data_IF_357004776993
#
_entry.id   IF_357004776993
#
_cell.length_a   1.000
_cell.length_b   1.000
_cell.length_c   1.000
_cell.angle_alpha   90.00
_cell.angle_beta   90.00
_cell.angle_gamma   90.00
#
_symmetry.space_group_name_H-M   'P 1'
#
loop_
_entity.id
_entity.type
_entity.pdbx_description
1 polymer ?
#
# COMPACT_ATOMS: atom_id res chain seq x y z
N UNK A 1 -3.51 -24.07 -14.01
CA UNK A 1 -3.04 -23.09 -13.20
C UNK A 1 -1.95 -22.47 -14.38
N UNK A 2 -1.19 -23.12 -15.30
CA UNK A 2 0.18 -22.84 -15.50
C UNK A 2 0.32 -21.80 -16.86
N UNK A 3 -0.97 -21.37 -17.36
CA UNK A 3 -1.02 -20.43 -18.62
C UNK A 3 -1.37 -18.31 -18.25
N UNK A 4 -1.25 -18.30 -17.09
CA UNK A 4 -1.49 -16.79 -16.59
C UNK A 4 -0.58 -16.14 -16.93
N UNK A 5 0.66 -16.28 -16.42
CA UNK A 5 2.05 -15.56 -16.46
C UNK A 5 2.18 -15.51 -18.11
N UNK A 6 2.00 -16.72 -18.54
CA UNK A 6 2.57 -16.88 -19.61
C UNK A 6 1.78 -15.84 -21.67
N UNK A 7 0.24 -15.77 -20.68
CA UNK A 7 -0.59 -15.22 -21.31
C UNK A 7 -1.13 -14.26 -21.51
N UNK A 8 -0.60 -13.75 -19.82
CA UNK A 8 -1.09 -12.33 -19.55
C UNK A 8 -2.57 -12.09 -18.67
N UNK A 9 -3.44 -13.15 -19.29
CA UNK A 9 -5.18 -13.71 -19.16
C UNK A 9 -5.08 -14.66 -17.98
N UNK A 10 -5.81 -13.20 -16.83
CA UNK A 10 -6.54 -13.81 -15.65
C UNK A 10 -8.25 -14.58 -16.37
N UNK A 11 -8.43 -15.57 -15.78
CA UNK A 11 -10.38 -16.35 -15.71
C UNK A 11 -11.08 -15.09 -15.41
N UNK A 12 -11.86 -14.73 -15.94
CA UNK A 12 -13.00 -13.55 -16.05
C UNK A 12 -13.69 -13.91 -14.21
N UNK A 13 -13.96 -14.95 -13.69
CA UNK A 13 -14.88 -14.83 -12.47
C UNK A 13 -13.44 -14.50 -11.81
N UNK A 14 -12.02 -14.85 -11.99
CA UNK A 14 -10.91 -14.12 -10.99
C UNK A 14 -11.33 -12.66 -11.01
N UNK A 15 -11.87 -11.40 -12.06
CA UNK A 15 -12.33 -10.06 -11.90
C UNK A 15 -13.37 -9.80 -11.62
N UNK A 16 -13.95 -11.02 -10.64
CA UNK A 16 -15.45 -10.54 -9.84
C UNK A 16 -15.00 -10.71 -8.63
N UNK A 17 -15.75 -9.81 -7.65
CA UNK A 17 -15.33 -9.51 -6.03
C UNK A 17 -16.74 -9.35 -5.57
N UNK A 18 -16.74 -10.27 -4.39
CA UNK A 18 -18.14 -10.15 -3.40
C UNK A 18 -17.92 -8.77 -2.42
N UNK A 19 -18.14 -7.52 -2.15
CA UNK A 19 -17.94 -6.53 -1.21
C UNK A 19 -18.67 -6.70 -0.37
N UNK A 20 -17.94 -6.37 0.65
CA UNK A 20 -18.47 -6.29 2.41
C UNK A 20 -18.63 -4.89 2.60
N UNK A 21 -19.28 -4.15 3.02
CA UNK A 21 -19.32 -3.62 3.53
C UNK A 21 -19.22 -2.80 4.93
N UNK A 22 -17.98 -2.64 5.65
CA UNK A 22 -17.75 -2.76 7.24
C UNK A 22 -18.04 -0.93 7.82
N UNK A 23 -19.12 -0.85 8.82
CA UNK A 23 -18.67 0.60 8.95
C UNK A 23 -17.54 0.83 9.96
N UNK A 24 -17.62 2.32 9.67
CA UNK A 24 -16.09 2.56 10.51
C UNK A 24 -16.18 3.18 12.10
N UNK A 25 -15.59 2.71 12.79
CA UNK A 25 -15.75 2.18 14.16
C UNK A 25 -16.29 3.83 14.46
N UNK A 26 -17.18 4.31 15.54
CA UNK A 26 -17.79 5.38 16.03
C UNK A 26 -18.30 5.86 14.84
N UNK A 27 -18.82 5.62 14.08
CA UNK A 27 -19.40 6.64 12.85
C UNK A 27 -21.34 6.04 12.44
N UNK A 28 -22.06 7.15 12.61
CA UNK A 28 -23.17 6.72 12.40
C UNK A 28 -23.45 6.05 11.26
N UNK A 29 -24.69 4.69 10.93
CA UNK A 29 -24.67 4.15 10.10
C UNK A 29 -25.57 4.59 8.93
N UNK A 30 -26.04 5.76 9.11
CA UNK A 30 -26.79 6.07 7.97
C UNK A 30 -26.16 7.19 6.21
N UNK A 31 -24.76 6.93 6.65
CA UNK A 31 -23.90 7.67 5.52
C UNK A 31 -23.12 6.71 5.27
N UNK A 32 -23.29 6.54 3.46
CA UNK A 32 -22.11 5.66 2.87
C UNK A 32 -20.81 5.76 2.99
N UNK A 33 -20.61 7.04 3.13
CA UNK A 33 -19.24 7.08 3.44
C UNK A 33 -18.36 6.81 4.43
N UNK A 34 -19.46 6.41 5.44
CA UNK A 34 -19.06 5.61 6.74
C UNK A 34 -18.63 4.29 6.84
N UNK A 35 -18.71 3.53 5.35
CA UNK A 35 -18.63 2.20 5.25
C UNK A 35 -17.11 2.12 4.16
N UNK A 36 -16.12 1.05 4.69
CA UNK A 36 -15.34 0.43 4.35
C UNK A 36 -15.61 -0.64 3.38
N UNK A 37 -15.03 -0.20 1.64
CA UNK A 37 -15.77 -1.06 1.04
C UNK A 37 -14.46 -2.29 1.00
N UNK A 38 -14.38 -3.28 1.26
CA UNK A 38 -13.69 -4.44 1.29
C UNK A 38 -13.78 -5.34 0.22
N UNK A 39 -13.52 -6.00 -1.46
CA UNK A 39 -13.48 -6.34 -2.32
C UNK A 39 -12.85 -8.19 -1.47
N UNK A 40 -13.75 -8.90 -1.41
CA UNK A 40 -14.01 -10.09 -1.50
C UNK A 40 -13.25 -11.10 -2.71
N UNK A 41 -11.92 -10.80 -2.89
CA UNK A 41 -11.44 -11.41 -4.18
C UNK A 41 -11.23 -12.64 -3.82
N UNK A 42 -11.25 -13.84 -5.01
CA UNK A 42 -11.17 -15.15 -5.66
C UNK A 42 -9.99 -15.66 -4.73
N UNK A 43 -9.96 -17.01 -3.90
CA UNK A 43 -8.60 -17.13 -2.92
C UNK A 43 -7.35 -17.20 -4.31
N UNK A 44 -7.68 -17.74 -5.12
CA UNK A 44 -6.76 -18.17 -6.35
C UNK A 44 -6.11 -16.89 -7.09
N UNK A 45 -6.52 -15.72 -6.76
CA UNK A 45 -6.08 -14.21 -6.98
C UNK A 45 -5.46 -13.83 -5.86
N UNK A 46 -6.05 -13.80 -4.56
CA UNK A 46 -5.01 -13.98 -3.81
C UNK A 46 -3.65 -14.08 -3.50
N UNK A 47 -3.96 -15.53 -4.46
CA UNK A 47 -2.12 -16.72 -3.33
C UNK A 47 -1.78 -15.85 -5.06
N UNK A 48 -1.99 -15.90 -6.16
CA UNK A 48 -0.94 -15.26 -7.85
C UNK A 48 -0.86 -13.41 -6.84
N UNK A 49 -1.64 -12.53 -6.62
CA UNK A 49 -1.02 -11.09 -6.01
C UNK A 49 -0.19 -11.54 -4.70
N UNK A 50 -0.03 -12.48 -4.05
CA UNK A 50 0.72 -12.50 -2.99
C UNK A 50 1.82 -13.59 -3.48
N UNK A 51 2.20 -14.25 -4.62
CA UNK A 51 3.26 -14.51 -5.07
C UNK A 51 4.27 -13.29 -5.95
N UNK A 52 3.59 -12.52 -6.77
CA UNK A 52 3.62 -11.36 -7.53
C UNK A 52 4.11 -10.45 -5.83
N UNK A 53 3.66 -10.42 -5.05
CA UNK A 53 4.28 -9.66 -3.81
C UNK A 53 5.77 -10.37 -3.73
N UNK A 54 6.06 -11.18 -3.21
CA UNK A 54 7.18 -11.52 -2.76
C UNK A 54 8.15 -11.41 -4.08
N UNK A 55 7.83 -11.29 -4.85
CA UNK A 55 9.10 -11.69 -6.00
C UNK A 55 9.31 -9.98 -6.42
N UNK A 56 8.49 -9.30 -6.14
CA UNK A 56 8.90 -7.11 -6.04
C UNK A 56 8.94 -6.63 -4.97
N UNK A 57 8.98 -7.55 -3.88
CA UNK A 57 9.87 -6.67 -2.71
C UNK A 57 11.12 -6.50 -2.25
N UNK A 58 11.80 -7.47 -2.85
CA UNK A 58 13.23 -7.41 -2.73
C UNK A 58 13.99 -6.23 -3.60
N UNK A 59 12.69 -5.70 -4.66
CA UNK A 59 13.26 -4.75 -5.99
C UNK A 59 12.63 -3.08 -5.40
N UNK A 60 11.57 -3.44 -4.54
CA UNK A 60 11.18 -2.00 -3.53
C UNK A 60 11.17 -1.66 -2.76
N UNK A 61 11.75 -2.87 -1.92
CA UNK A 61 12.26 -2.46 -0.33
C UNK A 61 13.34 -1.51 -0.30
N UNK A 62 14.60 -1.69 -0.63
CA UNK A 62 15.56 -1.40 -0.70
C UNK A 62 15.73 0.30 -1.31
N UNK A 63 14.35 0.55 -2.34
CA UNK A 63 14.24 1.82 -3.22
C UNK A 63 13.12 3.01 -2.63
N UNK A 64 12.65 2.18 -1.40
CA UNK A 64 11.90 3.29 -0.41
C UNK A 64 12.38 3.62 0.61
N UNK A 65 12.10 4.88 1.19
CA UNK A 65 12.09 5.66 1.73
C UNK A 65 12.60 5.19 3.00
N UNK A 66 13.57 5.85 4.12
CA UNK A 66 14.17 4.78 5.15
C UNK A 66 13.33 4.71 6.12
N UNK A 67 12.63 6.10 6.38
CA UNK A 67 11.72 6.86 7.18
C UNK A 67 10.00 6.00 7.18
N UNK A 68 9.81 5.17 5.80
CA UNK A 68 9.24 4.90 6.06
C UNK A 68 8.64 3.34 6.92
N UNK A 69 7.89 3.05 7.40
CA UNK A 69 7.64 2.08 8.16
C UNK A 69 6.29 1.08 7.50
N UNK A 70 5.40 2.33 7.29
CA UNK A 70 4.23 1.57 6.97
C UNK A 70 4.24 0.16 6.24
N UNK A 71 3.71 -0.83 6.16
CA UNK A 71 3.60 -1.90 4.81
C UNK A 71 5.19 -2.84 4.66
N UNK A 72 5.93 -2.49 5.43
CA UNK A 72 7.59 -2.85 5.35
C UNK A 72 8.06 -3.96 6.42
N UNK A 73 8.51 -5.11 5.98
CA UNK A 73 8.74 -6.06 6.62
C UNK A 73 9.73 -5.27 7.66
N UNK A 74 10.10 -6.27 9.22
CA UNK A 74 11.07 -6.12 10.16
C UNK A 74 10.78 -4.30 10.45
N UNK A 75 9.88 -3.76 10.06
CA UNK A 75 9.60 -2.35 10.49
C UNK A 75 8.09 -2.23 11.55
N UNK A 76 8.13 -1.19 12.81
CA UNK A 76 7.20 -1.44 13.47
C UNK A 76 6.40 -0.20 13.99
N UNK A 77 5.12 0.14 13.69
CA UNK A 77 5.03 1.95 14.23
C UNK A 77 5.15 1.98 16.03
N UNK A 78 5.83 1.11 16.55
CA UNK A 78 6.69 1.57 17.63
C UNK A 78 7.73 2.28 17.25
N UNK A 79 8.89 1.85 16.39
CA UNK A 79 9.91 2.28 16.20
C UNK A 79 9.65 3.67 15.10
N UNK A 80 8.99 4.17 14.71
CA UNK A 80 7.76 5.22 14.35
C UNK A 80 7.86 6.59 15.31
N UNK A 81 6.97 6.00 16.81
CA UNK A 81 6.70 6.38 17.58
C UNK A 81 8.28 7.00 18.36
N UNK A 82 9.08 5.93 18.25
CA UNK A 82 10.43 6.86 19.24
C UNK A 82 11.32 7.61 18.47
N UNK A 83 10.95 7.29 17.09
CA UNK A 83 12.04 8.19 15.84
C UNK A 83 11.51 9.49 15.97
N UNK A 84 10.23 9.66 16.03
CA UNK A 84 8.95 10.84 16.31
C UNK A 84 9.58 11.59 17.48
N UNK A 85 9.25 10.95 18.78
CA UNK A 85 9.78 10.86 19.64
C UNK A 85 11.06 11.91 20.26
N UNK A 86 11.63 11.06 19.95
CA UNK A 86 13.36 11.54 19.65
C UNK A 86 13.73 12.99 19.30
N UNK A 87 13.15 12.99 17.70
CA UNK A 87 13.21 14.19 17.24
C UNK A 87 12.72 15.36 17.83
N UNK A 88 11.43 15.60 18.87
CA UNK A 88 10.94 16.39 19.39
C UNK A 88 12.15 16.72 20.47
N UNK A 89 12.38 15.36 21.54
CA UNK A 89 13.66 15.92 22.91
C UNK A 89 14.18 16.35 22.28
N UNK A 90 14.90 16.05 21.22
CA UNK A 90 16.45 16.74 20.68
C UNK A 90 15.82 18.22 20.15
N UNK A 91 15.39 18.55 19.27
CA UNK A 91 14.73 20.17 19.21
C UNK A 91 14.52 20.91 20.88
N UNK A 92 13.67 19.90 21.64
CA UNK A 92 13.27 20.62 23.07
C UNK A 92 15.14 20.46 23.63
N UNK A 93 15.97 20.08 23.51
CA UNK A 93 17.27 20.26 24.29
C UNK A 93 17.54 21.14 23.73
N UNK A 94 18.08 21.12 22.13
CA UNK A 94 18.35 22.47 21.77
C UNK A 94 17.61 23.66 22.10
N UNK A 95 16.73 23.82 22.39
CA UNK A 95 16.20 25.23 22.84
C UNK A 95 15.26 25.62 21.34
N UNK A 96 15.53 24.77 20.52
CA UNK A 96 14.67 25.08 19.16
C UNK A 96 12.83 24.58 19.29
N UNK A 97 12.63 25.97 18.80
CA UNK A 97 10.89 25.38 18.20
C UNK A 97 10.57 24.09 17.34
N UNK A 98 10.00 23.55 17.81
CA UNK A 98 9.16 22.20 16.91
C UNK A 98 8.65 21.71 16.72
N UNK A 99 8.02 21.89 15.70
CA UNK A 99 6.30 22.13 14.89
C UNK A 99 6.35 20.42 13.99
N UNK A 100 5.21 19.83 14.56
CA UNK A 100 4.84 18.90 13.55
C UNK A 100 3.72 19.04 12.91
N UNK A 101 3.99 18.61 11.20
CA UNK A 101 2.52 18.48 10.37
C UNK A 101 2.33 17.29 10.15
N UNK A 102 0.86 16.66 10.44
CA UNK A 102 0.89 15.67 10.04
C UNK A 102 -0.45 15.51 8.97
N UNK A 103 -0.12 14.51 7.89
CA UNK A 103 -0.83 14.31 6.43
C UNK A 103 -1.71 13.29 6.63
N UNK A 104 -2.84 12.72 6.19
CA UNK A 104 -3.92 11.99 5.66
C UNK A 104 -4.23 11.92 4.64
N UNK A 105 -4.18 11.04 3.68
CA UNK A 105 -4.53 11.17 2.23
C UNK A 105 -5.69 9.99 2.66
N UNK A 106 -6.83 11.03 2.03
CA UNK A 106 -8.06 10.61 1.51
C UNK A 106 -8.05 9.33 0.53
N UNK A 107 -9.02 8.44 1.01
CA UNK A 107 -9.16 6.86 -0.10
C UNK A 107 -8.34 7.32 -0.78
N UNK A 108 -6.81 6.61 -0.15
CA UNK A 108 -5.70 6.55 -0.83
C UNK A 108 -5.77 5.12 -2.01
N UNK A 109 -6.43 4.26 -1.79
CA UNK A 109 -6.12 3.29 -2.54
C UNK A 109 -6.97 3.25 -3.50
N UNK A 110 -8.28 3.74 -3.33
CA UNK A 110 -9.36 4.32 -4.64
C UNK A 110 -8.53 5.07 -6.01
N UNK A 111 -7.95 6.47 -4.98
CA UNK A 111 -7.45 7.17 -5.76
C UNK A 111 -6.36 7.54 -6.88
N UNK A 112 -4.87 5.82 -6.29
CA UNK A 112 -4.15 5.48 -6.71
C UNK A 112 -4.07 6.15 -8.23
N UNK A 113 -3.25 6.86 -8.91
CA UNK A 113 -2.99 7.22 -10.19
C UNK A 113 -2.24 6.20 -10.95
N UNK A 114 -3.14 4.78 -11.41
CA UNK A 114 -2.28 3.62 -12.40
C UNK A 114 -1.33 4.01 -13.00
N UNK A 115 -1.26 4.97 -14.36
CA UNK A 115 -0.49 5.19 -14.76
C UNK A 115 1.43 5.89 -14.68
N UNK A 116 0.87 6.42 -13.60
CA UNK A 116 1.86 6.75 -12.88
C UNK A 116 2.16 5.97 -11.95
N UNK A 117 1.94 4.79 -11.31
CA UNK A 117 2.44 3.32 -10.78
C UNK A 117 3.10 2.62 -11.54
N UNK A 118 2.06 2.46 -13.14
CA UNK A 118 3.09 1.71 -13.91
C UNK A 118 4.37 1.96 -14.71
N UNK A 119 4.11 3.60 -14.57
CA UNK A 119 5.72 4.11 -15.15
C UNK A 119 7.05 4.24 -13.84
N UNK A 120 6.55 4.05 -12.46
CA UNK A 120 7.34 3.86 -11.47
C UNK A 120 7.96 1.65 -11.64
N UNK A 121 6.68 1.26 -11.25
CA UNK A 121 7.08 0.16 -11.66
C UNK A 121 8.05 -0.47 -12.87
N UNK A 122 7.77 0.46 -14.09
CA UNK A 122 9.04 0.11 -15.27
C UNK A 122 9.89 0.88 -14.66
N UNK A 123 10.26 2.34 -14.42
CA UNK A 123 11.37 3.00 -13.91
C UNK A 123 12.48 1.84 -13.09
N UNK A 124 11.79 1.20 -12.14
CA UNK A 124 12.08 0.54 -10.91
C UNK A 124 12.61 -1.48 -11.69
N UNK A 125 12.58 -1.27 -13.18
CA UNK A 125 13.08 -2.33 -13.43
C UNK A 125 12.24 -3.87 -13.04
N UNK A 126 11.41 -3.27 -12.95
CA UNK A 126 10.39 -4.58 -12.33
C UNK A 126 9.51 -5.17 -12.98
N UNK A 127 8.81 -4.54 -14.07
CA UNK A 127 8.26 -5.21 -15.80
C UNK A 127 9.39 -4.62 -16.67
N UNK A 128 8.98 -5.77 -17.62
CA UNK A 128 10.43 -5.86 -18.67
C UNK A 128 9.68 -5.11 -19.47
N UNK A 129 10.36 -3.86 -20.25
CA UNK A 129 10.27 -2.99 -21.22
C UNK A 129 9.65 -4.37 -22.51
N UNK A 130 8.51 -3.84 -23.02
CA UNK A 130 8.33 -4.82 -23.92
C UNK A 130 9.32 -3.83 -25.39
N UNK A 131 9.82 -4.78 -25.67
CA UNK A 131 10.17 -4.07 -27.15
C UNK A 131 9.76 -4.41 -27.50
N UNK A 132 8.69 -2.99 -28.21
CA UNK A 132 8.37 -3.11 -29.69
C UNK A 132 9.59 -3.45 -30.74
#
# INVERSE_FOLDING_TARGET
MTNILDKGACPQIWKHASVVAILKPGKPANEASNYRHIPLLCCLCKLLERFILTRITPYVDPNTQVQQAGFRPQRRTTEQVLTFTSDIEAGFENKLKTEAVLIDLSSAYDTVYTGGLILKLKLAKLIPRKKF
#
